data_IF_163629241983
#
_entry.id   IF_163629241983
#
_cell.length_a   1.000
_cell.length_b   1.000
_cell.length_c   1.000
_cell.angle_alpha   90.00
_cell.angle_beta   90.00
_cell.angle_gamma   90.00
#
_symmetry.space_group_name_H-M   'P 1'
#
loop_
_entity.id
_entity.type
_entity.pdbx_description
1 polymer ?
#
# COMPACT_ATOMS: atom_id res chain seq x y z
N UNK A 1 8.94 46.66 10.85
CA UNK A 1 7.74 45.71 10.36
C UNK A 1 7.58 45.37 9.13
N UNK A 2 8.43 44.09 9.49
CA UNK A 2 8.52 43.48 8.18
C UNK A 2 7.42 42.87 7.82
N UNK A 3 7.20 42.92 6.11
CA UNK A 3 5.83 42.26 5.56
C UNK A 3 5.77 40.53 5.23
N UNK A 4 4.81 39.95 4.92
CA UNK A 4 4.88 38.52 4.67
C UNK A 4 5.28 38.04 3.61
N UNK A 5 5.45 39.42 2.44
CA UNK A 5 6.59 39.10 1.12
C UNK A 5 8.14 38.68 1.46
N UNK A 6 8.77 39.67 2.18
CA UNK A 6 10.54 39.88 2.67
C UNK A 6 10.52 38.47 3.85
N UNK A 7 9.36 37.75 4.54
CA UNK A 7 9.90 36.57 4.91
C UNK A 7 9.82 35.12 3.90
N UNK A 8 9.14 35.70 3.42
CA UNK A 8 9.28 34.33 1.93
C UNK A 8 10.74 34.55 1.20
N UNK A 9 11.21 35.56 0.70
CA UNK A 9 12.11 35.72 0.30
C UNK A 9 13.36 35.11 0.90
N UNK A 10 13.32 35.42 2.25
CA UNK A 10 14.26 34.98 3.01
C UNK A 10 14.43 33.16 3.34
N UNK A 11 12.86 32.72 3.76
CA UNK A 11 12.99 31.55 3.63
C UNK A 11 13.85 30.40 2.09
N UNK A 12 12.99 31.12 1.08
CA UNK A 12 13.72 30.39 0.14
C UNK A 12 15.27 30.88 -0.34
N UNK A 13 15.61 31.69 0.15
CA UNK A 13 16.90 32.19 -0.53
C UNK A 13 17.59 30.98 0.40
N UNK A 14 17.45 30.92 1.76
CA UNK A 14 17.68 30.10 2.91
C UNK A 14 17.84 28.41 2.33
N UNK A 15 16.80 28.38 2.05
CA UNK A 15 16.30 26.81 1.12
C UNK A 15 17.63 26.66 0.00
N UNK A 16 17.42 27.48 -0.93
CA UNK A 16 18.55 28.08 -1.70
C UNK A 16 19.70 27.23 -1.14
N UNK A 17 20.30 27.92 -0.90
CA UNK A 17 21.56 28.03 -0.04
C UNK A 17 21.66 26.46 0.50
N UNK A 18 20.76 26.36 1.50
CA UNK A 18 21.01 24.77 1.71
C UNK A 18 21.42 23.76 1.09
N UNK A 19 20.44 24.08 -0.35
CA UNK A 19 20.63 22.82 -1.34
C UNK A 19 22.12 22.92 -2.37
N UNK A 20 22.27 24.20 -2.61
CA UNK A 20 23.59 24.28 -2.80
C UNK A 20 24.96 23.90 -1.80
N UNK A 21 24.73 24.17 -0.67
CA UNK A 21 25.66 23.16 0.39
C UNK A 21 25.78 21.97 0.29
N UNK A 22 24.52 21.50 -0.03
CA UNK A 22 24.42 20.07 0.18
C UNK A 22 24.97 19.42 -1.37
N UNK A 23 24.47 20.26 -2.18
CA UNK A 23 25.45 19.62 -3.59
C UNK A 23 26.95 19.62 -3.42
N UNK A 24 27.38 21.06 -3.18
CA UNK A 24 29.15 21.14 -2.69
C UNK A 24 29.82 20.36 -1.73
N UNK A 25 28.87 20.14 -0.84
CA UNK A 25 29.59 18.61 0.18
C UNK A 25 29.36 17.43 -0.85
N UNK A 26 28.55 16.90 -1.66
CA UNK A 26 28.31 15.71 -2.38
C UNK A 26 29.68 15.77 -3.18
N UNK A 27 29.74 16.68 -3.65
CA UNK A 27 30.89 17.18 -5.09
C UNK A 27 32.45 16.75 -4.04
N UNK A 28 32.59 17.47 -3.17
CA UNK A 28 33.61 17.44 -2.52
C UNK A 28 33.88 16.21 -1.59
N UNK A 29 33.05 15.09 -1.53
CA UNK A 29 32.73 14.01 -0.92
C UNK A 29 33.45 13.20 -2.24
N UNK A 30 32.95 13.68 -3.22
CA UNK A 30 33.57 12.16 -4.55
C UNK A 30 34.79 12.93 -5.04
N UNK A 31 35.39 14.04 -4.53
CA UNK A 31 36.88 15.00 -4.85
C UNK A 31 37.84 13.74 -4.11
N UNK A 32 37.72 14.09 -3.11
CA UNK A 32 38.58 13.32 -1.86
C UNK A 32 38.97 12.22 -1.52
N UNK A 33 37.79 10.99 -2.10
CA UNK A 33 37.83 9.56 -1.45
C UNK A 33 38.67 8.59 -3.06
N UNK A 34 38.74 7.45 -2.83
CA UNK A 34 39.54 7.08 -3.37
C UNK A 34 38.69 6.10 -4.29
N UNK A 35 39.16 5.86 -5.46
CA UNK A 35 38.21 5.11 -6.43
C UNK A 35 37.56 4.39 -6.50
N UNK A 36 37.95 3.04 -5.56
CA UNK A 36 36.69 2.34 -4.97
C UNK A 36 35.35 2.92 -4.03
N UNK A 37 35.65 4.18 -3.20
CA UNK A 37 34.67 4.34 -2.66
C UNK A 37 33.70 5.53 -3.75
N UNK A 38 34.43 5.68 -4.86
CA UNK A 38 33.78 6.66 -5.44
C UNK A 38 32.46 5.09 -6.09
N UNK A 39 33.15 4.04 -7.11
CA UNK A 39 32.29 3.33 -8.21
C UNK A 39 31.13 2.57 -6.81
N UNK A 40 31.41 2.41 -5.50
CA UNK A 40 30.66 1.98 -4.84
C UNK A 40 29.09 3.07 -4.72
N UNK A 41 29.21 3.89 -4.69
CA UNK A 41 28.47 5.18 -4.74
C UNK A 41 27.51 5.56 -6.07
N UNK A 42 28.63 5.46 -7.27
CA UNK A 42 28.13 5.37 -8.25
C UNK A 42 27.20 4.13 -8.93
N UNK A 43 27.36 3.00 -8.15
CA UNK A 43 26.73 1.81 -8.24
C UNK A 43 24.64 1.73 -7.40
N UNK A 44 26.18 2.52 -6.36
CA UNK A 44 24.56 2.40 -4.96
C UNK A 44 23.45 3.64 -5.34
N UNK A 45 23.75 5.05 -6.23
CA UNK A 45 22.78 5.64 -6.80
C UNK A 45 22.06 5.74 -8.53
N UNK A 46 22.83 4.62 -9.30
CA UNK A 46 22.39 3.35 -9.78
C UNK A 46 21.11 2.59 -9.38
N UNK A 47 21.48 1.89 -8.50
CA UNK A 47 20.55 1.01 -8.03
C UNK A 47 19.31 1.95 -7.03
N UNK A 48 19.44 2.69 -6.77
CA UNK A 48 18.51 3.23 -5.88
C UNK A 48 17.50 4.44 -6.97
N UNK A 49 17.82 4.74 -8.27
CA UNK A 49 17.31 5.46 -9.15
C UNK A 49 16.34 4.13 -9.92
N UNK A 50 17.02 3.14 -10.15
CA UNK A 50 15.81 1.80 -10.72
C UNK A 50 14.80 1.55 -9.62
N UNK A 51 15.70 1.21 -8.40
CA UNK A 51 14.01 1.33 -7.71
C UNK A 51 12.99 2.72 -7.00
N UNK A 52 13.20 3.38 -7.49
CA UNK A 52 12.69 4.57 -7.22
C UNK A 52 11.79 4.47 -8.32
N UNK A 53 11.94 4.19 -9.92
CA UNK A 53 11.24 4.02 -10.93
C UNK A 53 10.23 2.85 -10.93
N UNK A 54 10.95 1.60 -9.74
CA UNK A 54 9.52 0.81 -9.94
C UNK A 54 8.51 0.87 -8.76
N UNK A 55 8.83 2.03 -7.74
CA UNK A 55 7.97 2.01 -6.90
C UNK A 55 7.35 3.61 -7.71
N UNK A 56 7.95 4.28 -8.23
CA UNK A 56 6.88 5.07 -8.90
C UNK A 56 5.06 4.69 -9.82
N UNK A 57 5.47 3.10 -10.64
CA UNK A 57 4.78 2.47 -11.08
C UNK A 57 3.70 1.54 -10.41
N UNK A 58 4.00 1.43 -9.00
CA UNK A 58 2.97 0.54 -7.74
C UNK A 58 2.23 1.59 -7.77
N UNK A 59 1.75 3.22 -7.85
CA UNK A 59 1.66 4.20 -7.17
C UNK A 59 -0.08 3.95 -7.80
N UNK A 60 -0.26 3.11 -8.58
CA UNK A 60 -1.68 2.70 -9.54
C UNK A 60 -2.36 1.74 -8.78
N UNK A 61 -2.52 1.90 -7.53
CA UNK A 61 -3.19 0.69 -6.92
C UNK A 61 -4.57 1.40 -6.67
N UNK A 62 -5.78 0.75 -7.53
CA UNK A 62 -7.04 1.38 -7.58
C UNK A 62 -7.39 1.68 -5.99
N UNK A 63 -8.05 2.64 -5.69
CA UNK A 63 -8.87 2.65 -4.18
C UNK A 63 -9.66 1.46 -3.52
N UNK A 64 -9.85 1.55 -2.68
CA UNK A 64 -10.86 -0.06 -2.08
C UNK A 64 -12.47 0.29 -2.42
N UNK A 65 -12.96 -0.18 -2.84
CA UNK A 65 -14.20 -0.52 -3.08
C UNK A 65 -15.22 0.56 -2.12
N UNK A 66 -16.40 1.50 -1.80
CA UNK A 66 -16.43 1.62 -1.20
C UNK A 66 -18.12 0.54 -0.93
N UNK A 67 -17.83 0.67 0.79
CA UNK A 67 -18.84 -0.29 1.42
C UNK A 67 -19.97 0.85 1.52
N UNK A 68 -21.32 -0.11 1.05
CA UNK A 68 -22.97 0.39 0.99
C UNK A 68 -23.22 0.74 2.59
N UNK A 69 -23.94 1.14 3.16
CA UNK A 69 -24.36 1.42 4.99
C UNK A 69 -25.43 -0.43 4.30
N UNK A 70 -26.01 0.26 3.43
CA UNK A 70 -26.99 -1.61 4.15
C UNK A 70 -26.96 -2.01 1.91
N UNK A 71 -27.22 -3.42 2.05
CA UNK A 71 -27.21 -4.03 0.68
C UNK A 71 -28.77 -4.48 0.41
N UNK A 72 -29.72 -3.73 -0.78
CA UNK A 72 -30.90 -3.47 -0.80
C UNK A 72 -31.55 -4.83 -1.61
N UNK A 73 -30.24 -5.45 -2.21
CA UNK A 73 -30.39 -6.62 -3.37
C UNK A 73 -29.56 -7.69 -3.17
N UNK A 74 -29.43 -8.74 -3.23
CA UNK A 74 -28.56 -9.96 -3.51
C UNK A 74 -28.05 -9.32 -4.75
N UNK A 75 -28.10 -9.00 -5.77
CA UNK A 75 -27.54 -8.77 -7.21
C UNK A 75 -26.07 -7.50 -6.46
N UNK A 76 -27.01 -6.89 -5.66
CA UNK A 76 -25.51 -5.49 -5.31
C UNK A 76 -24.84 -6.14 -4.59
N UNK A 77 -25.17 -7.14 -3.63
CA UNK A 77 -24.13 -8.00 -2.16
C UNK A 77 -23.54 -8.50 -3.08
N UNK A 78 -23.85 -9.42 -4.46
CA UNK A 78 -22.77 -10.05 -5.90
C UNK A 78 -21.63 -9.22 -5.84
N UNK A 79 -22.20 -8.15 -6.52
CA UNK A 79 -21.59 -6.97 -7.11
C UNK A 79 -20.17 -6.64 -6.28
N UNK A 80 -20.92 -6.47 -5.06
CA UNK A 80 -20.11 -5.95 -4.25
C UNK A 80 -18.67 -6.56 -3.53
N UNK A 81 -19.38 -7.48 -3.28
CA UNK A 81 -17.88 -8.88 -3.07
C UNK A 81 -17.19 -9.64 -4.14
N UNK A 82 -17.57 -9.12 -5.51
CA UNK A 82 -16.84 -9.15 -6.83
C UNK A 82 -16.02 -8.32 -6.76
N UNK A 83 -15.88 -7.14 -6.58
CA UNK A 83 -15.45 -5.55 -6.55
C UNK A 83 -14.12 -5.79 -5.57
N UNK A 84 -14.85 -6.54 -4.43
CA UNK A 84 -13.58 -6.67 -2.92
C UNK A 84 -12.58 -7.80 -2.89
N UNK A 85 -13.09 -8.61 -3.75
CA UNK A 85 -12.52 -10.37 -4.42
C UNK A 85 -11.08 -9.68 -5.44
N UNK A 86 -11.35 -8.61 -6.47
CA UNK A 86 -10.83 -8.14 -7.64
C UNK A 86 -9.63 -7.31 -7.12
N UNK A 87 -10.10 -6.03 -6.18
CA UNK A 87 -9.48 -4.77 -5.37
C UNK A 87 -8.43 -6.10 -4.33
N UNK A 88 -8.24 -7.54 -3.62
CA UNK A 88 -7.81 -7.70 -3.19
C UNK A 88 -6.66 -8.82 -3.46
N UNK A 89 -7.12 -8.94 -4.95
CA UNK A 89 -6.06 -9.87 -5.93
C UNK A 89 -5.14 -9.31 -6.36
N UNK A 90 -5.39 -7.54 -6.73
CA UNK A 90 -3.89 -7.06 -7.33
C UNK A 90 -3.22 -6.29 -5.67
N UNK A 91 -3.91 -6.12 -4.78
CA UNK A 91 -3.64 -5.94 -3.71
C UNK A 91 -1.91 -6.56 -2.97
N UNK A 92 -3.08 -8.28 -3.04
CA UNK A 92 -1.81 -9.12 -2.63
C UNK A 92 -2.85 -10.20 -2.11
N UNK A 93 -2.60 -11.56 -2.07
CA UNK A 93 -3.25 -12.45 -1.75
C UNK A 93 -3.88 -12.02 -0.33
N UNK A 94 -5.31 -11.96 -0.14
CA UNK A 94 -5.65 -11.82 1.13
C UNK A 94 -5.46 -13.09 1.99
N UNK A 95 -4.64 -13.11 3.16
CA UNK A 95 -4.47 -14.33 4.01
C UNK A 95 -5.50 -14.30 4.83
N UNK A 96 -6.73 -14.78 4.27
CA UNK A 96 -7.44 -14.96 5.38
C UNK A 96 -7.41 -15.90 6.08
N UNK A 97 -6.54 -16.03 7.00
CA UNK A 97 -5.82 -17.03 7.93
C UNK A 97 -5.26 -15.98 8.99
N UNK A 98 -6.15 -16.67 10.52
CA UNK A 98 -5.41 -16.26 11.65
C UNK A 98 -5.40 -14.60 11.63
N UNK A 99 -5.85 -14.03 12.43
CA UNK A 99 -5.89 -13.55 13.91
C UNK A 99 -7.50 -13.38 14.63
N UNK A 100 -8.14 -14.68 15.04
CA UNK A 100 -8.73 -14.85 16.19
C UNK A 100 -7.97 -15.14 17.31
N UNK A 101 -6.97 -14.73 18.16
CA UNK A 101 -6.82 -14.52 19.60
C UNK A 101 -7.93 -14.57 20.42
N UNK A 102 -8.51 -16.42 20.30
CA UNK A 102 -9.99 -16.82 21.23
C UNK A 102 -10.02 -15.62 22.31
N UNK A 103 -11.12 -15.06 22.19
CA UNK A 103 -11.76 -14.04 23.24
C UNK A 103 -13.39 -13.60 22.80
N UNK A 104 -13.21 -13.16 21.71
CA UNK A 104 -14.54 -12.75 21.39
C UNK A 104 -15.18 -12.83 19.76
N UNK A 105 -15.21 -14.10 19.24
CA UNK A 105 -15.92 -14.81 18.55
C UNK A 105 -17.60 -14.90 18.62
N UNK A 106 -18.29 -13.89 18.51
CA UNK A 106 -19.60 -13.98 18.27
C UNK A 106 -20.30 -15.35 17.57
N UNK A 107 -21.39 -15.94 18.07
CA UNK A 107 -21.74 -17.03 18.21
C UNK A 107 -22.43 -17.33 16.52
N UNK A 108 -22.86 -16.08 16.01
CA UNK A 108 -23.03 -15.92 14.68
C UNK A 108 -21.48 -15.50 13.51
N UNK A 109 -21.10 -15.35 14.14
CA UNK A 109 -19.91 -15.32 13.27
C UNK A 109 -19.60 -16.69 12.94
N UNK A 110 -19.15 -17.66 13.91
CA UNK A 110 -19.05 -19.07 14.09
C UNK A 110 -19.92 -19.73 12.53
N UNK A 111 -21.46 -19.42 12.82
CA UNK A 111 -22.47 -19.82 11.90
C UNK A 111 -22.48 -19.60 10.54
N UNK A 112 -21.87 -17.79 10.10
CA UNK A 112 -21.17 -17.65 9.07
C UNK A 112 -20.38 -18.27 8.23
N UNK A 113 -19.05 -18.33 9.69
CA UNK A 113 -17.77 -19.14 8.73
C UNK A 113 -17.77 -20.27 8.41
N UNK A 114 -18.99 -21.16 9.68
CA UNK A 114 -19.50 -22.84 9.10
C UNK A 114 -20.22 -22.61 7.60
N UNK A 115 -21.26 -22.23 7.39
CA UNK A 115 -21.67 -21.87 6.48
C UNK A 115 -21.31 -21.75 5.33
N UNK A 116 -19.94 -21.06 5.26
CA UNK A 116 -19.44 -20.81 4.02
C UNK A 116 -18.16 -21.95 4.07
N UNK A 117 -17.52 -22.15 4.42
CA UNK A 117 -16.71 -23.61 4.94
C UNK A 117 -17.47 -25.21 4.56
N UNK A 118 -17.67 -25.07 2.80
CA UNK A 118 -18.13 -26.29 2.71
C UNK A 118 -17.26 -27.82 3.12
N UNK A 119 -15.82 -27.44 2.69
CA UNK A 119 -15.22 -29.17 2.34
C UNK A 119 -14.65 -29.23 4.43
N UNK A 120 -14.96 -28.27 5.61
CA UNK A 120 -14.52 -28.36 6.78
C UNK A 120 -13.04 -28.30 6.72
N UNK A 121 -12.08 -27.19 6.34
CA UNK A 121 -10.81 -27.22 5.91
C UNK A 121 -10.85 -25.87 6.55
N UNK A 122 -10.81 -25.32 7.94
CA UNK A 122 -11.32 -24.01 8.22
C UNK A 122 -10.59 -23.10 7.83
N UNK A 123 -11.07 -22.90 6.46
CA UNK A 123 -10.76 -21.86 5.35
C UNK A 123 -11.90 -21.92 4.65
N UNK A 124 -12.19 -20.44 3.58
CA UNK A 124 -12.70 -20.44 3.03
C UNK A 124 -12.23 -19.99 1.32
N UNK A 125 -12.82 -21.26 0.46
CA UNK A 125 -12.22 -21.27 -0.77
C UNK A 125 -12.89 -19.78 -1.68
N UNK A 126 -12.09 -19.11 -2.57
CA UNK A 126 -13.15 -18.26 -3.67
C UNK A 126 -14.27 -19.17 -3.97
N UNK A 127 -14.02 -20.33 -4.67
CA UNK A 127 -15.32 -21.40 -5.54
C UNK A 127 -16.16 -21.43 -4.32
N UNK A 128 -16.01 -21.90 -3.12
CA UNK A 128 -16.75 -22.13 -1.77
C UNK A 128 -17.62 -21.17 -1.51
N UNK A 129 -16.85 -19.84 -1.09
CA UNK A 129 -17.67 -18.42 -1.31
C UNK A 129 -18.50 -18.12 -1.99
N UNK A 130 -18.43 -18.27 -3.73
CA UNK A 130 -19.34 -18.38 -4.62
C UNK A 130 -20.32 -19.29 -4.58
N UNK A 131 -19.97 -20.55 -4.32
CA UNK A 131 -21.06 -21.57 -4.28
C UNK A 131 -22.33 -21.38 -3.45
N UNK A 132 -21.65 -20.66 -2.11
CA UNK A 132 -23.19 -20.62 -1.13
C UNK A 132 -24.09 -19.53 -1.77
N UNK A 133 -23.27 -18.10 -2.23
CA UNK A 133 -24.15 -17.03 -2.82
C UNK A 133 -24.93 -17.36 -3.78
N UNK A 134 -24.92 -18.37 -4.56
CA UNK A 134 -25.70 -18.65 -5.62
C UNK A 134 -27.17 -19.34 -4.85
N UNK A 135 -26.70 -19.49 -3.84
CA UNK A 135 -28.31 -20.66 -2.73
C UNK A 135 -28.69 -19.35 -1.75
N UNK A 136 -28.57 -18.18 -1.62
CA UNK A 136 -28.46 -17.54 -1.06
C UNK A 136 -29.99 -15.97 -1.79
#
# INVERSE_FOLDING_TARGET
MHTKEDLKYIVIFTLIKNQQQLVFLHNTMLFTSSNTTRVSWIIFTVIAIQIAQVISAYTDVPPPPNRPERFHSREELKRYLQLVHEYYAIIGRPRFGRSLSSKYIDAQDRQLFDFFDVNGDNSIAPDEFYQRLENI
#
